data_IF_886874494910
#
_entry.id   IF_886874494910
#
_cell.length_a   1.000
_cell.length_b   1.000
_cell.length_c   1.000
_cell.angle_alpha   90.00
_cell.angle_beta   90.00
_cell.angle_gamma   90.00
#
_symmetry.space_group_name_H-M   'P 1'
#
loop_
_entity.id
_entity.type
_entity.pdbx_description
1 polymer ?
#
# COMPACT_ATOMS: atom_id res chain seq x y z
N UNK A 1 -30.97 -9.39 -31.36
CA UNK A 1 -31.42 -7.91 -31.06
C UNK A 1 -29.87 -7.03 -30.84
N UNK A 2 -29.36 -6.15 -31.73
CA UNK A 2 -28.04 -5.82 -31.29
C UNK A 2 -28.12 -4.79 -30.14
N UNK A 3 -27.63 -4.77 -28.89
CA UNK A 3 -27.73 -3.71 -28.08
C UNK A 3 -26.93 -2.47 -28.88
N UNK A 4 -27.25 -1.42 -29.32
CA UNK A 4 -26.59 -0.02 -29.21
C UNK A 4 -26.52 0.73 -28.21
N UNK A 5 -25.00 -0.04 -27.63
CA UNK A 5 -24.17 0.56 -26.83
C UNK A 5 -24.17 2.06 -27.23
N UNK A 6 -24.13 2.65 -25.33
CA UNK A 6 -24.09 4.14 -25.40
C UNK A 6 -22.40 4.42 -26.22
N UNK A 7 -22.64 4.94 -27.19
CA UNK A 7 -21.44 4.76 -28.39
C UNK A 7 -19.66 4.37 -28.22
N UNK A 8 -19.54 3.36 -28.86
CA UNK A 8 -18.11 2.83 -28.70
C UNK A 8 -16.73 4.14 -29.47
N UNK A 9 -17.02 4.98 -29.58
CA UNK A 9 -16.29 5.71 -29.83
C UNK A 9 -15.76 6.88 -29.19
N UNK A 10 -14.46 7.30 -28.92
CA UNK A 10 -13.99 8.23 -28.56
C UNK A 10 -13.94 9.28 -29.54
N UNK A 11 -15.08 10.50 -28.60
CA UNK A 11 -15.34 11.82 -29.26
C UNK A 11 -17.06 11.84 -29.71
N UNK A 12 -18.05 11.22 -29.13
CA UNK A 12 -19.68 11.13 -28.99
C UNK A 12 -19.54 11.96 -28.10
N UNK A 13 -19.84 13.41 -28.66
CA UNK A 13 -21.13 14.08 -27.52
C UNK A 13 -22.03 13.11 -26.40
N UNK A 14 -22.47 13.27 -25.50
CA UNK A 14 -23.19 12.76 -24.97
C UNK A 14 -24.48 13.22 -25.50
N UNK A 15 -25.55 12.01 -25.60
CA UNK A 15 -26.58 12.24 -26.69
C UNK A 15 -27.69 13.40 -25.48
N UNK A 16 -28.11 14.23 -26.04
CA UNK A 16 -28.55 15.06 -25.76
C UNK A 16 -29.91 14.37 -25.32
N UNK A 17 -30.73 13.55 -25.35
CA UNK A 17 -31.70 12.80 -24.81
C UNK A 17 -31.20 11.55 -24.52
N UNK A 18 -31.74 10.73 -23.35
CA UNK A 18 -31.56 9.42 -23.12
C UNK A 18 -32.54 8.58 -24.44
N UNK A 19 -32.02 7.30 -24.37
CA UNK A 19 -33.00 6.81 -24.95
C UNK A 19 -33.67 5.75 -24.63
N UNK A 20 -34.26 5.56 -23.52
CA UNK A 20 -35.14 4.84 -22.62
C UNK A 20 -36.10 6.04 -21.86
N UNK A 21 -35.90 7.16 -21.77
CA UNK A 21 -36.86 7.64 -20.50
C UNK A 21 -37.23 9.49 -21.77
N UNK A 22 -36.54 9.52 -22.63
CA UNK A 22 -36.51 10.31 -23.47
C UNK A 22 -36.14 11.83 -23.18
N UNK A 23 -35.96 11.93 -21.46
CA UNK A 23 -35.22 13.34 -20.82
C UNK A 23 -33.91 13.84 -21.10
N UNK A 24 -33.07 14.66 -20.64
CA UNK A 24 -31.79 14.83 -21.16
C UNK A 24 -31.37 13.77 -20.13
N UNK A 25 -29.72 13.09 -21.26
CA UNK A 25 -29.22 12.00 -20.59
C UNK A 25 -28.53 12.79 -19.92
N UNK A 26 -28.48 11.91 -18.89
CA UNK A 26 -27.64 12.26 -17.04
C UNK A 26 -27.07 10.73 -16.97
N UNK A 27 -25.68 10.75 -16.80
CA UNK A 27 -25.05 10.30 -16.06
C UNK A 27 -24.05 10.68 -15.49
N UNK A 28 -23.65 10.34 -14.50
CA UNK A 28 -22.76 11.52 -13.28
C UNK A 28 -22.05 10.56 -12.08
N UNK A 29 -20.50 10.94 -12.24
CA UNK A 29 -20.05 10.17 -10.79
C UNK A 29 -20.24 11.12 -9.60
N UNK A 30 -21.29 10.38 -9.20
CA UNK A 30 -21.84 11.72 -7.68
C UNK A 30 -21.49 11.22 -6.78
N UNK A 31 -20.89 10.00 -6.19
CA UNK A 31 -20.32 9.81 -4.91
C UNK A 31 -19.01 8.91 -4.93
N UNK A 32 -17.87 8.69 -4.35
CA UNK A 32 -16.69 7.62 -4.23
C UNK A 32 -16.66 7.82 -2.57
N UNK A 33 -16.22 6.56 -2.27
CA UNK A 33 -16.02 6.40 -0.77
C UNK A 33 -14.71 5.70 -0.60
N UNK A 34 -14.25 5.91 0.68
CA UNK A 34 -12.76 5.62 1.18
C UNK A 34 -12.40 4.05 0.91
N UNK A 35 -13.69 3.40 1.05
CA UNK A 35 -13.48 1.59 0.70
C UNK A 35 -13.42 1.58 -0.61
N UNK A 36 -13.69 2.70 -1.66
CA UNK A 36 -13.08 2.53 -3.21
C UNK A 36 -14.90 2.27 -3.93
N UNK A 37 -15.72 2.29 -3.07
CA UNK A 37 -16.90 2.23 -3.77
C UNK A 37 -17.45 3.50 -4.42
N UNK A 38 -18.33 3.33 -5.24
CA UNK A 38 -18.88 4.52 -5.69
C UNK A 38 -20.28 4.78 -6.35
N UNK A 39 -20.91 5.76 -6.27
CA UNK A 39 -22.22 6.13 -6.82
C UNK A 39 -22.04 6.46 -8.35
N UNK A 40 -23.15 5.95 -9.50
CA UNK A 40 -23.27 6.60 -10.38
C UNK A 40 -24.70 7.46 -10.55
N UNK A 41 -24.98 8.25 -10.94
CA UNK A 41 -26.26 8.66 -10.76
C UNK A 41 -26.51 8.86 -12.26
N UNK A 42 -28.01 9.06 -12.66
CA UNK A 42 -28.26 8.79 -14.32
C UNK A 42 -29.31 9.11 -14.34
N UNK A 43 -30.20 9.43 -15.25
CA UNK A 43 -31.47 10.04 -15.53
C UNK A 43 -32.79 8.96 -15.53
N UNK A 44 -32.88 7.35 -15.11
CA UNK A 44 -33.57 6.40 -15.18
C UNK A 44 -32.92 5.31 -15.09
N UNK A 45 -33.80 4.66 -14.13
CA UNK A 45 -33.09 2.92 -13.91
C UNK A 45 -32.43 2.15 -14.74
N UNK A 46 -33.35 1.81 -16.45
CA UNK A 46 -32.51 1.81 -17.39
C UNK A 46 -31.59 2.23 -17.80
N UNK A 47 -31.08 3.28 -18.25
CA UNK A 47 -29.91 4.23 -17.99
C UNK A 47 -28.99 3.72 -16.93
N UNK A 48 -29.44 3.48 -16.02
CA UNK A 48 -28.51 3.24 -15.09
C UNK A 48 -27.74 1.43 -14.66
N UNK A 49 -28.85 0.60 -15.07
CA UNK A 49 -28.84 -1.14 -15.39
C UNK A 49 -27.78 -1.11 -16.86
N UNK A 50 -27.91 -0.59 -17.47
CA UNK A 50 -27.40 -0.01 -18.53
C UNK A 50 -25.90 0.07 -18.53
N UNK A 51 -25.57 1.20 -17.56
CA UNK A 51 -24.29 1.46 -17.97
C UNK A 51 -23.31 0.50 -16.56
N UNK A 52 -24.11 -0.13 -15.56
CA UNK A 52 -23.60 -0.89 -14.82
C UNK A 52 -22.88 -2.55 -15.56
N UNK A 53 -24.20 -2.67 -16.23
CA UNK A 53 -24.20 -4.00 -17.01
C UNK A 53 -22.86 -3.81 -18.38
N UNK A 54 -22.68 -2.63 -18.89
CA UNK A 54 -21.56 -2.17 -19.48
C UNK A 54 -19.87 -2.27 -18.56
N UNK A 55 -19.97 -1.85 -17.70
CA UNK A 55 -18.80 -1.43 -16.50
C UNK A 55 -18.23 -3.30 -16.49
N UNK A 56 -19.07 -3.98 -16.13
CA UNK A 56 -18.73 -5.08 -15.85
C UNK A 56 -18.46 -5.98 -17.13
N UNK A 57 -19.55 -5.66 -18.35
CA UNK A 57 -18.68 -6.29 -19.88
C UNK A 57 -17.73 -6.07 -20.04
N UNK A 58 -17.50 -4.57 -20.12
CA UNK A 58 -15.93 -4.34 -20.64
C UNK A 58 -15.16 -3.05 -19.58
N UNK A 59 -14.30 -3.64 -18.96
CA UNK A 59 -13.58 -2.91 -18.33
C UNK A 59 -12.70 -1.99 -18.42
N UNK A 60 -12.18 -1.81 -19.38
CA UNK A 60 -11.33 -0.49 -20.10
C UNK A 60 -12.57 -0.04 -20.07
N UNK A 61 -13.66 0.37 -21.05
CA UNK A 61 -14.22 0.87 -20.94
C UNK A 61 -15.14 2.00 -19.58
N UNK A 62 -14.97 0.22 -19.03
CA UNK A 62 -15.73 1.44 -17.10
C UNK A 62 -14.97 2.34 -16.68
N UNK A 63 -13.19 1.77 -16.84
CA UNK A 63 -12.25 2.84 -16.46
C UNK A 63 -12.48 4.20 -17.49
N UNK A 64 -12.68 4.04 -18.53
CA UNK A 64 -12.27 5.04 -19.21
C UNK A 64 -13.46 6.04 -19.33
N UNK A 65 -14.55 5.53 -18.97
CA UNK A 65 -15.48 6.38 -19.07
C UNK A 65 -15.71 7.54 -17.27
N UNK A 66 -15.31 6.20 -16.32
CA UNK A 66 -15.05 6.87 -14.73
C UNK A 66 -13.81 8.26 -14.79
N UNK A 67 -12.91 7.87 -15.87
CA UNK A 67 -11.98 8.82 -15.87
C UNK A 67 -12.60 10.27 -16.75
N UNK A 68 -13.67 9.95 -17.45
CA UNK A 68 -14.17 11.02 -17.99
C UNK A 68 -15.16 11.62 -16.86
N UNK A 69 -15.91 11.04 -16.34
CA UNK A 69 -16.80 11.14 -14.95
C UNK A 69 -15.89 11.96 -13.90
N UNK A 70 -14.77 11.74 -13.85
CA UNK A 70 -13.90 12.85 -12.88
C UNK A 70 -13.47 11.97 -11.73
N UNK A 71 -13.08 10.42 -11.68
CA UNK A 71 -12.93 9.34 -11.07
C UNK A 71 -11.27 10.09 -10.33
N UNK A 72 -10.53 10.79 -11.32
CA UNK A 72 -8.99 10.89 -10.93
C UNK A 72 -8.68 12.24 -10.07
N UNK A 73 -9.84 13.16 -10.04
CA UNK A 73 -10.06 13.98 -9.53
C UNK A 73 -10.25 14.02 -7.81
N UNK A 74 -11.30 12.66 -7.75
CA UNK A 74 -12.03 12.19 -6.42
C UNK A 74 -10.79 11.39 -5.81
N UNK A 75 -9.95 10.63 -6.92
CA UNK A 75 -9.20 9.88 -6.08
C UNK A 75 -7.70 9.99 -5.78
N UNK A 76 -7.32 11.18 -6.57
CA UNK A 76 -6.09 11.66 -6.53
C UNK A 76 -4.80 11.06 -7.11
N UNK A 77 -5.06 10.40 -8.34
CA UNK A 77 -4.41 9.37 -8.76
C UNK A 77 -5.04 9.21 -10.04
N UNK A 78 -4.08 8.35 -11.09
CA UNK A 78 -4.49 7.93 -11.82
C UNK A 78 -5.66 6.85 -11.43
N UNK A 79 -6.87 6.64 -12.72
CA UNK A 79 -7.72 5.40 -12.05
C UNK A 79 -6.81 4.09 -12.95
N UNK A 80 -6.87 2.93 -12.33
CA UNK A 80 -5.85 2.17 -13.52
C UNK A 80 -7.12 1.17 -13.69
N UNK A 81 -8.53 0.76 -13.45
CA UNK A 81 -8.96 -0.16 -13.67
C UNK A 81 -10.07 0.29 -12.57
N UNK A 82 -11.53 -0.56 -13.21
CA UNK A 82 -12.80 -1.05 -12.26
C UNK A 82 -12.23 -2.21 -11.97
N UNK A 83 -12.76 -2.46 -10.04
CA UNK A 83 -12.31 -3.74 -9.91
C UNK A 83 -13.60 -4.53 -9.77
N UNK A 84 -13.94 -5.66 -9.81
CA UNK A 84 -15.63 -6.58 -9.56
C UNK A 84 -14.56 -7.02 -8.20
N UNK A 85 -15.74 -7.30 -7.50
CA UNK A 85 -15.28 -7.92 -6.05
C UNK A 85 -15.24 -9.56 -6.21
N UNK A 86 -16.56 -9.64 -7.36
CA UNK A 86 -16.98 -11.22 -7.89
C UNK A 86 -18.22 -11.13 -7.26
N UNK A 87 -18.67 -10.22 -6.47
CA UNK A 87 -20.15 -10.47 -6.35
C UNK A 87 -20.99 -8.96 -7.07
N UNK A 88 -20.67 -8.54 -8.09
CA UNK A 88 -20.64 -7.57 -8.71
C UNK A 88 -20.67 -5.90 -8.22
N UNK A 89 -20.47 -5.98 -6.96
CA UNK A 89 -19.89 -4.89 -6.56
C UNK A 89 -18.62 -3.95 -7.62
N UNK A 90 -18.72 -2.76 -8.15
CA UNK A 90 -17.83 -2.23 -8.41
C UNK A 90 -17.05 -1.42 -7.78
N UNK A 91 -15.63 -1.50 -7.85
CA UNK A 91 -14.28 -0.47 -6.75
C UNK A 91 -13.52 -0.09 -7.84
N UNK A 92 -13.25 1.51 -7.33
CA UNK A 92 -12.51 2.34 -8.17
C UNK A 92 -10.84 1.73 -7.56
N UNK A 93 -10.19 1.39 -8.68
CA UNK A 93 -8.66 1.02 -8.52
C UNK A 93 -7.35 1.78 -9.01
N UNK A 94 -6.77 2.19 -8.37
CA UNK A 94 -5.97 3.54 -8.72
C UNK A 94 -4.61 3.13 -8.69
N UNK A 95 -3.98 1.68 -8.81
CA UNK A 95 -3.14 0.93 -8.65
C UNK A 95 -2.35 1.14 -6.80
N UNK A 96 -1.71 0.40 -6.03
CA UNK A 96 -0.94 0.72 -5.72
C UNK A 96 0.13 1.30 -5.05
N UNK A 97 0.04 1.80 -4.87
CA UNK A 97 1.11 2.92 -4.47
C UNK A 97 1.95 3.40 -2.96
N UNK A 98 3.26 2.88 -2.62
CA UNK A 98 3.92 3.21 -1.52
C UNK A 98 4.44 5.13 -1.05
N UNK A 99 4.32 5.09 -0.41
CA UNK A 99 4.26 6.68 -0.05
C UNK A 99 4.54 6.91 1.86
N UNK A 100 5.63 8.13 1.54
CA UNK A 100 5.86 8.71 3.00
C UNK A 100 4.91 8.97 4.40
N UNK A 101 5.29 7.99 5.32
CA UNK A 101 3.89 8.29 6.46
C UNK A 101 5.11 8.53 7.41
N UNK A 102 4.40 9.58 8.20
CA UNK A 102 4.90 9.82 9.73
C UNK A 102 4.58 8.94 10.91
N UNK A 103 5.34 8.36 11.67
CA UNK A 103 5.71 7.41 12.86
C UNK A 103 4.58 7.59 13.22
N UNK A 104 3.57 8.52 13.93
CA UNK A 104 2.17 8.90 14.29
C UNK A 104 1.14 8.45 13.89
N UNK A 105 1.10 8.78 12.27
CA UNK A 105 0.20 8.20 11.53
C UNK A 105 0.34 6.42 11.10
N UNK A 106 1.45 5.86 10.84
CA UNK A 106 1.96 4.66 11.52
C UNK A 106 0.87 3.94 12.33
N UNK A 107 1.66 4.45 13.45
CA UNK A 107 1.49 3.99 14.60
C UNK A 107 -0.22 4.03 15.40
N UNK A 108 -0.77 5.00 14.29
CA UNK A 108 -2.36 4.88 14.80
C UNK A 108 -3.14 4.26 13.93
N UNK A 109 -2.71 3.94 12.85
CA UNK A 109 -2.70 2.61 11.68
C UNK A 109 -3.20 1.19 12.15
N UNK A 110 -1.75 1.23 12.92
CA UNK A 110 -1.38 -0.35 13.71
C UNK A 110 -2.37 -0.70 14.26
N UNK A 111 -2.46 0.11 15.76
CA UNK A 111 -3.69 0.28 16.67
C UNK A 111 -5.06 0.36 16.04
N UNK A 112 -5.42 0.72 14.87
CA UNK A 112 -6.60 0.94 14.85
C UNK A 112 -7.19 -0.66 13.99
N UNK A 113 -5.80 -1.56 13.28
CA UNK A 113 -6.45 -2.45 11.93
C UNK A 113 -5.50 -3.42 12.46
N UNK A 114 -4.69 -3.76 13.64
CA UNK A 114 -3.78 -4.97 13.69
C UNK A 114 -4.34 -5.52 15.23
N UNK A 115 -5.14 -6.68 14.58
CA UNK A 115 -5.02 -7.73 15.71
C UNK A 115 -4.90 -8.13 16.26
N UNK A 116 -3.00 -8.55 16.64
CA UNK A 116 -2.70 -9.08 17.96
C UNK A 116 -1.53 -8.31 18.07
N UNK A 117 -1.17 -7.50 17.97
CA UNK A 117 -0.28 -6.48 18.38
C UNK A 117 -0.14 -4.70 18.46
N UNK A 118 0.44 -4.35 19.74
CA UNK A 118 0.29 -3.15 19.47
C UNK A 118 1.11 -2.21 18.49
N UNK A 119 0.96 -1.35 18.29
CA UNK A 119 2.05 -0.64 17.45
C UNK A 119 3.88 -0.55 18.49
N UNK A 120 4.45 -0.33 17.65
CA UNK A 120 5.77 -0.06 18.18
C UNK A 120 6.04 1.11 18.46
N UNK A 121 6.82 1.28 20.07
CA UNK A 121 7.21 2.36 21.03
C UNK A 121 8.44 3.48 20.27
N UNK A 122 9.16 2.81 19.07
CA UNK A 122 9.68 3.89 18.04
C UNK A 122 9.80 3.00 16.90
N UNK A 123 10.39 3.68 15.60
CA UNK A 123 10.92 3.24 14.56
C UNK A 123 12.03 3.64 13.91
N UNK A 124 12.81 3.21 13.34
CA UNK A 124 13.93 4.03 11.93
C UNK A 124 13.38 4.66 11.03
N UNK A 125 12.40 4.09 9.82
CA UNK A 125 11.48 4.21 8.82
C UNK A 125 10.21 3.45 8.77
N UNK A 126 9.59 4.01 7.60
CA UNK A 126 8.08 3.10 7.37
C UNK A 126 8.04 3.64 6.33
N UNK A 127 6.68 3.24 5.95
CA UNK A 127 6.04 3.86 4.65
C UNK A 127 4.32 3.46 4.75
N UNK A 128 3.60 4.28 3.92
CA UNK A 128 2.59 3.58 3.67
C UNK A 128 2.02 2.77 2.66
N UNK A 129 1.19 2.08 2.72
CA UNK A 129 0.53 1.68 0.94
C UNK A 129 -0.41 2.48 0.94
N UNK A 130 -1.07 3.10 -0.35
CA UNK A 130 -2.06 4.05 -0.49
C UNK A 130 -2.73 3.52 -2.18
N UNK A 131 -3.86 3.57 -1.78
CA UNK A 131 -4.72 3.32 -3.41
C UNK A 131 -5.36 4.59 -3.39
N UNK A 132 -4.86 5.08 -4.46
CA UNK A 132 -5.50 6.80 -4.61
C UNK A 132 -5.17 7.48 -3.39
N UNK A 133 -5.81 8.47 -2.76
CA UNK A 133 -5.43 9.04 -1.53
C UNK A 133 -5.84 8.20 -0.20
N UNK A 134 -6.37 7.34 -0.58
CA UNK A 134 -6.73 6.22 0.76
C UNK A 134 -5.38 4.91 1.57
N UNK A 135 -5.23 5.22 2.40
CA UNK A 135 -4.06 4.41 3.03
C UNK A 135 -4.43 2.68 3.18
N UNK A 136 -4.42 1.74 2.53
CA UNK A 136 -4.46 0.77 2.70
C UNK A 136 -4.08 -0.17 3.55
N UNK A 137 -2.90 0.25 4.32
CA UNK A 137 -1.61 -0.24 5.27
C UNK A 137 -0.38 0.34 5.53
N UNK A 138 0.26 -0.18 6.68
CA UNK A 138 1.58 0.74 6.68
C UNK A 138 3.10 -0.77 6.87
N UNK A 139 3.82 -0.02 6.70
CA UNK A 139 5.11 -1.43 7.18
C UNK A 139 5.83 -0.16 8.10
N UNK A 140 6.58 -0.24 9.18
CA UNK A 140 7.40 -0.20 9.90
C UNK A 140 8.90 -0.46 10.66
N UNK A 141 9.30 -0.50 10.28
CA UNK A 141 10.97 -0.70 10.87
C UNK A 141 11.89 -0.15 11.20
N UNK A 142 12.54 -1.13 12.13
CA UNK A 142 13.02 -0.21 13.47
C UNK A 142 13.82 -1.64 13.51
N UNK A 143 14.33 -1.08 14.89
CA UNK A 143 15.41 -2.28 15.51
C UNK A 143 14.70 -3.57 16.03
N UNK A 144 15.77 -4.84 15.70
CA UNK A 144 15.44 -5.85 16.13
C UNK A 144 15.26 -6.27 17.51
N UNK A 145 13.49 -6.65 17.91
CA UNK A 145 13.17 -7.21 19.06
C UNK A 145 14.01 -8.20 19.77
N UNK A 146 14.85 -8.90 19.41
CA UNK A 146 15.86 -10.07 19.77
C UNK A 146 17.02 -9.43 19.87
N UNK A 147 17.50 -8.88 21.16
CA UNK A 147 19.11 -8.37 21.51
C UNK A 147 20.07 -8.71 20.65
N UNK A 148 19.95 -10.12 20.18
CA UNK A 148 21.38 -10.66 19.83
C UNK A 148 21.68 -10.25 18.85
N UNK A 149 20.53 -9.89 17.80
CA UNK A 149 20.53 -9.48 16.21
C UNK A 149 20.76 -8.17 16.27
N UNK A 150 20.51 -7.35 17.23
CA UNK A 150 20.84 -5.23 17.75
C UNK A 150 22.33 -5.24 17.54
N UNK A 151 22.82 -4.33 16.82
CA UNK A 151 24.00 -3.90 16.26
C UNK A 151 24.89 -4.25 14.99
N UNK A 152 24.07 -5.84 14.73
CA UNK A 152 24.81 -6.34 13.51
C UNK A 152 24.51 -5.92 12.13
N UNK A 153 24.23 -4.74 11.93
CA UNK A 153 23.78 -3.67 10.43
C UNK A 153 22.54 -4.55 10.23
N UNK A 154 21.36 -4.84 11.36
CA UNK A 154 20.54 -5.90 10.75
C UNK A 154 19.47 -4.86 11.63
N UNK A 155 18.16 -4.96 10.41
CA UNK A 155 16.66 -4.30 11.38
C UNK A 155 15.84 -5.03 11.17
N UNK A 156 14.73 -5.15 11.97
CA UNK A 156 13.59 -5.68 11.54
C UNK A 156 12.40 -5.08 10.83
N UNK A 157 11.41 -5.51 10.25
CA UNK A 157 9.99 -5.44 9.82
C UNK A 157 9.27 -5.34 11.28
N UNK A 158 9.31 -4.18 12.20
CA UNK A 158 8.67 -5.00 13.60
C UNK A 158 6.91 -4.93 13.49
N UNK A 159 6.21 -4.31 12.29
CA UNK A 159 5.34 -4.82 11.84
C UNK A 159 4.59 -4.28 10.42
N UNK A 160 4.07 -5.20 10.39
CA UNK A 160 3.15 -4.65 8.50
C UNK A 160 1.86 -5.08 8.50
N UNK A 161 0.77 -4.22 8.51
CA UNK A 161 -0.69 -4.03 8.53
C UNK A 161 -1.20 -3.65 7.54
N UNK A 162 -1.95 -4.26 6.94
CA UNK A 162 -3.33 -4.13 5.72
C UNK A 162 -4.62 -4.50 6.84
N UNK A 163 -5.41 -3.16 6.04
CA UNK A 163 -6.72 -2.99 6.78
C UNK A 163 -7.46 -3.71 5.76
N UNK A 164 -8.46 -4.62 6.69
CA UNK A 164 -9.60 -6.27 6.10
C UNK A 164 -10.73 -5.99 5.91
N UNK A 165 -10.96 -4.49 6.40
CA UNK A 165 -12.40 -3.78 5.75
C UNK A 165 -12.54 -3.49 4.39
N UNK A 166 -11.54 -3.23 3.52
CA UNK A 166 -11.64 -3.27 2.26
C UNK A 166 -11.31 -4.85 1.45
N UNK A 167 -12.31 -4.68 0.57
CA UNK A 167 -12.00 -6.02 -0.68
C UNK A 167 -10.65 -5.89 -0.69
N UNK A 168 -10.37 -7.39 -0.96
CA UNK A 168 -8.99 -8.50 -1.02
C UNK A 168 -8.29 -8.11 -2.40
N UNK A 169 -8.86 -7.39 -2.99
CA UNK A 169 -8.95 -7.36 -4.80
C UNK A 169 -7.97 -6.48 -4.57
N UNK A 170 -8.34 -4.92 -4.04
CA UNK A 170 -7.46 -3.39 -3.40
C UNK A 170 -5.98 -3.47 -3.01
N UNK A 171 -6.14 -4.52 -1.93
CA UNK A 171 -4.86 -4.99 -1.42
C UNK A 171 -3.73 -6.03 -1.78
N UNK A 172 -4.64 -6.96 -2.86
CA UNK A 172 -3.85 -7.40 -3.22
C UNK A 172 -2.41 -7.34 -3.70
N UNK A 173 -1.20 -8.48 -3.03
CA UNK A 173 0.14 -7.85 -3.61
C UNK A 173 0.45 -6.88 -2.69
N UNK A 174 0.05 -6.65 -1.80
CA UNK A 174 0.24 -5.41 -0.72
C UNK A 174 1.26 -5.47 0.44
N UNK A 175 1.06 -6.63 0.66
CA UNK A 175 2.32 -7.22 1.41
C UNK A 175 3.31 -7.12 0.65
N UNK A 176 3.81 -7.79 -0.10
CA UNK A 176 5.04 -8.14 -0.89
C UNK A 176 5.62 -7.00 -1.44
N UNK A 177 4.82 -5.61 -1.87
CA UNK A 177 5.21 -3.94 -1.95
C UNK A 177 5.80 -4.15 -1.33
N UNK A 178 4.98 -4.08 0.36
CA UNK A 178 5.81 -3.27 1.45
C UNK A 178 7.09 -3.89 1.78
N UNK A 179 7.03 -5.33 1.55
CA UNK A 179 8.04 -6.10 2.61
C UNK A 179 9.53 -5.75 1.52
N UNK A 180 9.33 -5.45 -0.17
CA UNK A 180 10.17 -4.79 -1.57
C UNK A 180 10.57 -3.90 -0.78
N UNK A 181 9.65 -2.68 -0.39
CA UNK A 181 9.80 -1.16 -0.29
C UNK A 181 11.12 -1.46 1.07
N UNK A 182 10.61 -1.98 1.98
CA UNK A 182 11.42 -1.75 3.07
C UNK A 182 12.74 -2.44 2.89
N UNK A 183 13.17 -3.97 2.41
CA UNK A 183 14.42 -4.08 2.18
C UNK A 183 15.06 -3.20 1.67
N UNK A 184 14.33 -2.55 0.30
CA UNK A 184 15.12 -1.45 -0.64
C UNK A 184 15.64 0.00 0.05
N UNK A 185 14.83 0.15 1.11
CA UNK A 185 15.15 1.23 1.77
C UNK A 185 15.98 1.31 2.95
N UNK A 186 16.02 -0.30 3.66
CA UNK A 186 17.33 -0.64 3.97
C UNK A 186 18.37 -0.90 3.73
N UNK A 187 18.46 -1.07 2.83
CA UNK A 187 19.59 -1.19 1.66
C UNK A 187 20.54 0.21 1.55
N UNK A 188 19.27 1.15 1.06
CA UNK A 188 19.71 2.52 1.09
C UNK A 188 20.20 3.28 2.21
N UNK A 189 19.54 2.96 3.25
CA UNK A 189 20.28 3.36 4.29
C UNK A 189 21.64 2.85 5.12
N UNK A 190 21.60 1.75 4.59
CA UNK A 190 23.19 0.84 4.57
C UNK A 190 23.01 -0.16 5.84
N UNK A 191 21.75 -0.87 5.90
CA UNK A 191 21.78 -1.85 6.69
C UNK A 191 22.29 -2.73 5.57
N UNK A 192 22.87 -4.27 6.31
CA UNK A 192 23.15 -5.27 5.32
C UNK A 192 22.26 -6.54 5.33
N UNK A 193 21.11 -6.50 6.75
CA UNK A 193 20.54 -7.67 6.90
C UNK A 193 19.26 -6.67 7.41
N UNK A 194 17.92 -7.58 6.69
CA UNK A 194 16.64 -7.07 7.05
C UNK A 194 16.11 -8.10 7.39
N UNK A 195 14.94 -8.51 8.76
CA UNK A 195 14.56 -9.87 9.48
C UNK A 195 12.96 -9.41 9.59
N UNK A 196 12.43 -10.29 9.68
CA UNK A 196 10.58 -10.56 10.15
C UNK A 196 10.29 -11.89 10.73
N UNK A 197 9.43 -11.70 11.18
CA UNK A 197 8.48 -12.88 12.15
C UNK A 197 7.08 -13.05 11.75
N UNK A 198 6.78 -14.13 10.69
CA UNK A 198 5.44 -14.50 10.85
C UNK A 198 5.14 -15.63 11.62
N UNK A 199 3.83 -15.75 11.99
CA UNK A 199 3.37 -16.95 12.95
C UNK A 199 3.59 -18.19 12.47
N UNK A 200 4.16 -19.09 13.02
CA UNK A 200 3.90 -20.85 11.54
C UNK A 200 2.59 -21.25 11.91
N UNK A 201 1.55 -21.21 12.24
CA UNK A 201 0.37 -21.48 12.24
C UNK A 201 -0.89 -20.79 11.34
N UNK A 202 -0.58 -19.57 10.80
CA UNK A 202 -1.19 -18.51 10.06
C UNK A 202 -0.76 -18.24 8.73
N UNK A 203 0.47 -18.15 8.33
CA UNK A 203 1.27 -17.73 6.94
C UNK A 203 2.14 -18.45 6.60
N UNK A 204 1.96 -19.07 5.44
CA UNK A 204 2.72 -19.87 4.84
C UNK A 204 4.39 -18.51 4.34
N UNK A 205 3.96 -17.34 4.42
CA UNK A 205 5.18 -16.38 3.50
C UNK A 205 5.08 -16.29 2.48
N UNK A 206 4.12 -16.79 1.46
CA UNK A 206 3.96 -16.47 0.32
C UNK A 206 4.33 -14.71 -0.31
N UNK A 207 4.26 -13.67 0.45
CA UNK A 207 4.35 -12.51 0.07
C UNK A 207 5.85 -12.27 0.38
N UNK A 208 6.19 -12.96 1.24
CA UNK A 208 8.13 -12.74 1.26
C UNK A 208 8.61 -13.42 0.40
N UNK A 209 8.41 -14.32 -0.08
CA UNK A 209 8.82 -15.31 -1.03
C UNK A 209 8.71 -14.60 -2.44
N UNK A 210 7.30 -14.01 -2.58
CA UNK A 210 7.56 -12.91 -3.48
C UNK A 210 8.20 -11.54 -3.41
N UNK A 211 8.54 -11.06 -2.36
CA UNK A 211 9.35 -10.10 -2.13
C UNK A 211 11.04 -10.65 -2.00
N UNK A 212 11.57 -12.03 -2.39
CA UNK A 212 12.76 -11.96 -2.52
C UNK A 212 13.74 -12.42 -0.99
N UNK A 213 12.51 -12.56 0.06
CA UNK A 213 12.89 -12.99 1.47
C UNK A 213 12.74 -14.84 1.57
N UNK A 214 14.50 -15.41 2.10
CA UNK A 214 14.47 -16.50 2.68
C UNK A 214 13.72 -16.77 4.14
N UNK A 215 13.48 -17.77 4.34
CA UNK A 215 12.68 -18.46 5.57
C UNK A 215 14.10 -19.15 6.32
N UNK A 216 14.55 -18.32 7.54
CA UNK A 216 15.67 -18.74 7.92
C UNK A 216 15.96 -19.16 9.37
N UNK A 217 14.72 -20.11 9.59
CA UNK A 217 14.59 -20.88 10.40
C UNK A 217 13.30 -20.95 11.80
N UNK A 218 12.86 -21.81 12.21
CA UNK A 218 11.50 -21.94 12.98
C UNK A 218 12.24 -21.26 14.12
N UNK A 219 11.23 -20.52 15.00
CA UNK A 219 11.68 -20.01 16.10
C UNK A 219 10.55 -20.62 17.07
N UNK A 220 10.71 -20.96 18.54
CA UNK A 220 9.87 -21.41 19.31
C UNK A 220 8.99 -20.65 20.05
N UNK A 221 7.74 -20.57 20.20
CA UNK A 221 6.99 -19.68 20.90
C UNK A 221 7.69 -19.61 22.44
N UNK A 222 7.95 -18.76 22.83
CA UNK A 222 8.06 -18.74 24.46
C UNK A 222 7.61 -17.15 24.91
N UNK A 223 7.28 -17.53 25.99
CA UNK A 223 7.06 -16.37 27.14
C UNK A 223 7.73 -15.64 27.11
N UNK A 224 7.41 -14.15 27.21
CA UNK A 224 8.59 -12.72 27.11
C UNK A 224 8.61 -11.98 28.69
N UNK A 225 7.98 -13.06 29.37
CA UNK A 225 8.01 -13.07 30.71
C UNK A 225 9.22 -13.67 31.71
N UNK A 226 9.97 -12.81 32.25
CA UNK A 226 11.42 -13.77 32.89
C UNK A 226 11.41 -12.93 33.99
N UNK A 227 12.14 -13.74 35.19
CA UNK A 227 11.87 -13.02 36.82
C UNK A 227 12.60 -11.62 36.70
N UNK A 228 13.40 -10.89 35.90
CA UNK A 228 14.46 -9.62 36.14
C UNK A 228 13.52 -8.67 35.24
N UNK A 229 12.06 -9.44 34.17
CA UNK A 229 11.20 -8.21 33.39
C UNK A 229 9.96 -9.03 33.45
N UNK A 230 9.71 -8.50 34.70
CA UNK A 230 8.01 -9.15 34.95
C UNK A 230 7.12 -8.40 33.37
N UNK A 231 6.80 -9.07 32.52
CA UNK A 231 5.88 -8.77 31.55
C UNK A 231 4.15 -9.75 31.63
N UNK A 232 3.16 -8.90 31.05
CA UNK A 232 2.42 -9.94 30.82
C UNK A 232 1.80 -10.84 29.30
N UNK A 233 1.91 -12.06 29.32
CA UNK A 233 1.84 -11.95 28.03
C UNK A 233 0.61 -12.06 27.07
N UNK A 234 0.79 -11.82 26.39
CA UNK A 234 -0.69 -11.37 25.16
C UNK A 234 -0.77 -13.10 24.77
N UNK A 235 -1.69 -14.14 25.06
CA UNK A 235 -2.40 -15.00 24.20
C UNK A 235 -1.28 -15.92 24.77
N UNK A 236 -1.41 -17.18 23.97
CA UNK A 236 -0.81 -18.75 23.74
C UNK A 236 0.27 -18.11 22.93
N UNK A 237 1.81 -18.45 23.41
CA UNK A 237 3.24 -18.79 22.74
C UNK A 237 2.96 -19.62 21.50
N UNK A 238 3.30 -18.95 20.60
CA UNK A 238 2.67 -19.64 19.03
C UNK A 238 4.61 -19.53 18.31
N UNK A 239 5.07 -20.76 17.86
CA UNK A 239 5.85 -20.82 16.93
C UNK A 239 6.15 -19.58 15.73
N UNK A 240 6.64 -19.06 15.70
CA UNK A 240 7.07 -18.08 15.17
C UNK A 240 8.15 -18.81 13.22
N UNK A 241 7.79 -18.24 12.33
CA UNK A 241 9.15 -18.50 11.13
C UNK A 241 10.01 -17.16 11.40
N UNK A 242 11.15 -16.96 11.00
CA UNK A 242 12.07 -15.74 11.10
C UNK A 242 12.66 -16.02 9.37
N UNK A 243 12.16 -14.77 8.42
CA UNK A 243 12.60 -14.39 7.54
C UNK A 243 13.55 -13.64 7.19
N UNK A 244 14.61 -13.38 6.58
CA UNK A 244 15.80 -12.34 6.21
C UNK A 244 16.29 -12.02 4.80
N UNK A 245 16.36 -11.42 4.55
CA UNK A 245 16.72 -10.99 3.24
C UNK A 245 18.36 -10.62 3.68
N UNK A 246 18.88 -10.59 2.99
CA UNK A 246 20.97 -10.22 2.30
C UNK A 246 20.38 -8.91 1.88
N UNK A 247 20.87 -7.84 2.32
CA UNK A 247 20.78 -6.60 1.31
C UNK A 247 22.35 -6.04 1.10
N UNK A 248 22.43 -5.44 0.01
CA UNK A 248 23.75 -5.12 -0.77
C UNK A 248 23.12 -3.39 -0.56
N UNK A 249 24.66 -3.14 0.48
CA UNK A 249 23.83 -1.81 0.91
C UNK A 249 24.39 -0.79 -0.12
N UNK A 250 23.85 0.36 -0.18
CA UNK A 250 24.13 1.21 -1.40
C UNK A 250 25.59 1.96 -0.87
N UNK A 251 26.75 1.60 -1.74
CA UNK A 251 28.21 2.47 -1.48
C UNK A 251 27.63 3.66 -0.91
N UNK A 252 28.19 4.31 -0.18
CA UNK A 252 28.13 6.12 0.10
C UNK A 252 28.95 6.82 -0.73
N UNK A 253 28.04 7.49 -1.23
CA UNK A 253 28.62 8.20 -2.33
C UNK A 253 29.98 8.95 -2.13
N UNK A 254 30.70 8.62 -2.88
CA UNK A 254 32.42 9.20 -2.16
C UNK A 254 31.75 10.75 -1.94
N UNK A 255 32.26 11.42 -1.18
CA UNK A 255 32.77 12.44 -0.50
C UNK A 255 33.03 13.58 -1.40
N UNK A 256 32.19 14.52 -1.89
CA UNK A 256 33.10 15.48 -2.91
C UNK A 256 33.91 16.01 -2.22
N UNK A 257 35.45 16.34 -3.01
CA UNK A 257 36.45 16.91 -2.68
C UNK A 257 36.38 18.12 -1.72
N UNK A 258 37.14 18.55 -0.52
CA UNK A 258 36.78 19.28 -0.12
C UNK A 258 37.24 20.70 -1.15
N UNK A 259 36.85 21.51 -1.31
CA UNK A 259 36.96 22.94 -1.98
C UNK A 259 38.80 22.80 -1.22
N UNK A 260 39.66 23.09 -1.98
CA UNK A 260 41.32 23.55 -2.49
C UNK A 260 41.04 25.15 -1.43
N UNK A 261 41.73 24.90 -0.17
CA UNK A 261 41.64 26.01 0.70
C UNK A 261 42.54 27.15 0.03
N UNK A 262 41.66 28.26 -0.33
CA UNK A 262 42.12 29.66 -1.00
C UNK A 262 42.76 30.09 -0.15
N UNK A 263 43.69 30.49 -0.11
CA UNK A 263 44.46 31.22 0.58
C UNK A 263 44.07 32.22 0.28
N UNK A 264 43.54 33.61 1.18
CA UNK A 264 43.47 35.13 0.93
C UNK A 264 44.44 35.59 0.21
N UNK A 265 44.13 36.08 -0.90
CA UNK A 265 45.20 37.34 -1.46
C UNK A 265 45.19 38.39 -0.16
N UNK A 266 46.46 38.56 -0.30
CA UNK A 266 47.55 39.51 0.65
C UNK A 266 47.16 40.18 -0.53
N UNK A 267 46.43 41.36 -0.31
CA UNK A 267 46.57 42.60 -1.05
C UNK A 267 47.79 43.28 -0.41
N UNK A 268 48.79 43.60 -0.61
CA UNK A 268 50.13 44.43 -0.62
C UNK A 268 49.69 45.63 -1.18
N UNK A 269 49.96 46.81 -0.20
CA UNK A 269 49.64 47.98 -0.20
C UNK A 269 50.63 48.71 -0.49
N UNK A 270 50.87 49.62 -1.69
CA UNK A 270 51.51 50.61 -2.20
C UNK A 270 50.60 51.94 -2.91
#
# INVERSE_FOLDING_TARGET
MRVQALSRTSDAATPSCCPWCGEAAVLELAEAWSDHAFLIETCCLTAHEAACAGMVEDPTWARDLLRRLGAEALGGAPLRRVADTGCGQLLLDYQLAVRPVGFAAAAAFVRRHHQHCDAPAAWRFGAALVNGMTSLGVVMVGNPVARGLMGRGTVEVNRLCLRRDVPAVLRWNGCSKLYGWAAREAARRGFERIVTYTRADEEDGGSLRAAGWTCDGRVRGRSWNTPGRARRDHGVPVDKLRWSRALRPARPASRPPRPATVMPFTLDAA
#
